data_IF_535629003363
#
_entry.id   IF_535629003363
#
_cell.length_a   1.000
_cell.length_b   1.000
_cell.length_c   1.000
_cell.angle_alpha   90.00
_cell.angle_beta   90.00
_cell.angle_gamma   90.00
#
_symmetry.space_group_name_H-M   'P 1'
#
loop_
_entity.id
_entity.type
_entity.pdbx_description
1 polymer ?
#
# COMPACT_ATOMS: atom_id res chain seq x y z
N UNK A 1 30.93 49.91 -53.03
CA UNK A 1 30.40 49.09 -51.83
C UNK A 1 29.18 48.91 -51.58
N UNK A 2 29.29 47.07 -51.91
CA UNK A 2 30.45 46.04 -51.03
C UNK A 2 29.85 44.98 -52.07
N UNK A 3 31.14 43.68 -52.15
CA UNK A 3 31.00 42.95 -52.30
C UNK A 3 30.64 41.71 -51.33
N UNK A 4 29.16 41.00 -51.88
CA UNK A 4 28.82 39.70 -51.09
C UNK A 4 29.61 38.77 -51.10
N UNK A 5 30.03 38.11 -49.77
CA UNK A 5 30.76 37.02 -50.15
C UNK A 5 30.10 35.76 -50.06
N UNK A 6 30.68 34.74 -51.06
CA UNK A 6 29.92 32.86 -51.30
C UNK A 6 30.41 32.09 -49.87
N UNK A 7 29.45 31.41 -49.32
CA UNK A 7 29.63 30.71 -48.71
C UNK A 7 29.03 29.02 -48.94
N UNK A 8 29.89 28.54 -49.53
CA UNK A 8 29.76 26.96 -50.33
C UNK A 8 29.76 26.21 -48.43
N UNK A 9 28.99 25.52 -47.80
CA UNK A 9 28.66 24.35 -47.34
C UNK A 9 29.55 22.96 -48.02
N UNK A 10 30.28 22.83 -47.16
CA UNK A 10 30.98 21.62 -47.47
C UNK A 10 30.13 20.60 -46.61
N UNK A 11 30.28 19.22 -47.93
CA UNK A 11 28.48 18.29 -46.75
C UNK A 11 29.47 16.97 -46.51
N UNK A 12 29.64 17.01 -45.11
CA UNK A 12 30.56 15.58 -44.75
C UNK A 12 29.66 14.35 -44.62
N UNK A 13 30.11 13.34 -45.73
CA UNK A 13 29.42 12.25 -45.54
C UNK A 13 30.09 11.28 -44.45
N UNK A 14 29.46 10.63 -43.88
CA UNK A 14 29.66 9.89 -42.60
C UNK A 14 28.89 8.63 -42.95
N UNK A 15 29.49 7.90 -43.33
CA UNK A 15 29.34 6.40 -43.77
C UNK A 15 28.83 5.68 -42.46
N UNK A 16 27.86 5.23 -42.44
CA UNK A 16 26.61 4.61 -41.45
C UNK A 16 27.21 3.26 -41.98
N UNK A 17 27.91 2.04 -41.38
CA UNK A 17 27.99 0.94 -41.26
C UNK A 17 27.20 0.10 -40.88
N UNK A 18 26.49 -0.86 -41.42
CA UNK A 18 25.04 -1.48 -40.69
C UNK A 18 25.38 -1.87 -39.28
N UNK A 19 24.23 -1.41 -38.40
CA UNK A 19 24.26 -1.39 -37.21
C UNK A 19 23.91 -3.03 -37.09
N UNK A 20 24.56 -4.22 -36.13
CA UNK A 20 24.10 -5.26 -36.18
C UNK A 20 23.06 -4.97 -34.70
N UNK A 21 21.74 -5.79 -35.23
CA UNK A 21 20.81 -5.50 -34.62
C UNK A 21 21.06 -6.33 -33.53
N UNK A 22 20.94 -5.61 -31.89
CA UNK A 22 21.51 -6.45 -30.85
C UNK A 22 20.30 -7.48 -30.30
N UNK A 23 20.97 -8.61 -30.46
CA UNK A 23 20.33 -10.16 -30.38
C UNK A 23 19.17 -9.76 -28.91
N UNK A 24 17.99 -9.79 -29.53
CA UNK A 24 17.06 -9.74 -28.65
C UNK A 24 17.12 -10.91 -27.49
N UNK A 25 17.68 -10.25 -26.38
CA UNK A 25 17.55 -11.01 -25.03
C UNK A 25 16.46 -11.85 -25.20
N UNK A 26 16.29 -13.22 -24.58
CA UNK A 26 14.83 -14.15 -24.67
C UNK A 26 14.51 -13.61 -23.11
N UNK A 27 13.70 -13.86 -23.03
CA UNK A 27 12.97 -13.83 -21.72
C UNK A 27 13.45 -13.61 -20.70
N UNK A 28 13.49 -12.84 -19.82
CA UNK A 28 14.51 -12.66 -18.52
C UNK A 28 14.60 -13.92 -17.27
N UNK A 29 15.18 -14.73 -17.57
CA UNK A 29 15.03 -15.87 -16.69
C UNK A 29 14.94 -15.40 -15.37
N UNK A 30 13.80 -16.01 -14.24
CA UNK A 30 14.17 -15.82 -12.59
C UNK A 30 14.77 -17.08 -11.81
N UNK A 31 15.44 -16.79 -11.27
CA UNK A 31 15.26 -17.92 -10.32
C UNK A 31 14.97 -17.40 -8.84
N UNK A 32 14.59 -18.60 -8.21
CA UNK A 32 13.60 -18.65 -6.94
C UNK A 32 14.36 -19.21 -5.54
N UNK A 33 14.91 -17.92 -4.80
CA UNK A 33 15.50 -17.81 -3.28
C UNK A 33 14.63 -17.77 -1.95
N UNK A 34 15.27 -19.33 -0.94
CA UNK A 34 13.94 -19.40 0.12
C UNK A 34 14.68 -18.31 1.18
N UNK A 35 14.00 -17.82 1.93
CA UNK A 35 14.55 -17.02 2.86
C UNK A 35 13.65 -16.87 4.29
N UNK A 36 13.80 -17.08 5.45
CA UNK A 36 13.19 -17.15 6.81
C UNK A 36 13.07 -16.03 7.33
N UNK A 37 12.07 -16.07 8.39
CA UNK A 37 12.10 -14.69 9.59
C UNK A 37 11.47 -13.72 8.61
N UNK A 38 9.90 -13.51 8.40
CA UNK A 38 9.26 -14.84 7.99
C UNK A 38 10.09 -15.50 6.60
N UNK A 39 9.42 -17.01 6.41
CA UNK A 39 9.15 -17.70 5.11
C UNK A 39 8.95 -17.07 4.15
N UNK A 40 9.77 -16.66 3.31
CA UNK A 40 9.55 -16.29 2.12
C UNK A 40 10.21 -16.68 0.95
N UNK A 41 9.57 -16.09 -0.67
CA UNK A 41 10.25 -16.39 -1.79
C UNK A 41 10.52 -15.27 -2.28
N UNK A 42 12.26 -15.53 -2.27
CA UNK A 42 13.09 -13.84 -3.37
C UNK A 42 12.75 -14.48 -4.92
N UNK A 43 12.26 -13.53 -5.58
CA UNK A 43 12.30 -13.94 -7.28
C UNK A 43 13.31 -12.75 -7.94
N UNK A 44 14.76 -13.93 -8.20
CA UNK A 44 16.37 -13.07 -8.58
C UNK A 44 16.09 -13.24 -9.78
N UNK A 45 17.00 -12.55 -10.45
CA UNK A 45 17.48 -12.39 -11.64
C UNK A 45 18.67 -13.46 -12.00
N UNK A 46 18.96 -13.80 -13.02
CA UNK A 46 20.48 -13.96 -13.36
C UNK A 46 21.70 -13.09 -12.69
N UNK A 47 21.37 -12.18 -12.95
CA UNK A 47 22.44 -10.84 -12.28
C UNK A 47 22.42 -10.86 -10.50
N UNK A 48 21.72 -11.71 -9.76
CA UNK A 48 21.20 -11.54 -8.36
C UNK A 48 20.26 -10.56 -7.82
N UNK A 49 19.67 -9.88 -8.75
CA UNK A 49 19.16 -9.07 -8.31
C UNK A 49 17.66 -9.56 -7.64
N UNK A 50 17.30 -9.03 -6.84
CA UNK A 50 16.11 -9.45 -6.42
C UNK A 50 14.82 -8.58 -6.68
N UNK A 51 14.07 -8.91 -7.94
CA UNK A 51 12.84 -7.97 -8.17
C UNK A 51 11.42 -8.49 -7.42
N UNK A 52 11.10 -9.58 -6.94
CA UNK A 52 9.82 -9.50 -6.03
C UNK A 52 10.57 -10.11 -4.61
N UNK A 53 9.93 -10.20 -3.55
CA UNK A 53 9.37 -10.37 -2.40
C UNK A 53 7.75 -11.10 -1.65
N UNK A 54 7.83 -12.38 -1.72
CA UNK A 54 6.59 -13.28 -1.72
C UNK A 54 6.53 -13.87 -0.14
N UNK A 55 5.83 -13.10 0.58
CA UNK A 55 5.86 -13.86 2.38
C UNK A 55 4.68 -15.18 1.95
N UNK A 56 5.19 -16.34 2.63
CA UNK A 56 4.17 -17.20 3.01
C UNK A 56 2.85 -16.96 4.01
N UNK A 57 1.97 -17.22 3.60
CA UNK A 57 0.61 -16.69 3.78
C UNK A 57 -0.10 -15.62 3.77
N UNK A 58 0.89 -14.95 3.04
CA UNK A 58 0.72 -13.41 2.55
C UNK A 58 -0.04 -13.30 1.06
N UNK A 59 -0.94 -12.56 0.56
CA UNK A 59 -1.54 -12.42 -0.92
C UNK A 59 -0.64 -11.26 -1.37
N UNK A 60 0.07 -10.00 -0.07
CA UNK A 60 0.98 -8.83 -0.58
C UNK A 60 2.28 -9.39 -0.99
N UNK A 61 2.74 -9.37 -2.39
CA UNK A 61 3.96 -9.30 -3.07
C UNK A 61 4.05 -7.89 -2.77
N UNK A 62 5.73 -7.70 -2.76
CA UNK A 62 6.40 -6.88 -2.91
C UNK A 62 7.23 -6.72 -4.00
N UNK A 63 7.56 -5.94 -5.34
CA UNK A 63 8.26 -5.95 -6.49
C UNK A 63 8.74 -5.21 -6.17
N UNK A 64 9.48 -5.02 -7.14
CA UNK A 64 11.00 -3.96 -7.08
C UNK A 64 10.28 -3.64 -9.11
N UNK A 65 10.05 -1.93 -8.89
CA UNK A 65 9.76 -1.49 -9.84
C UNK A 65 10.37 0.02 -10.05
N UNK A 66 10.10 0.90 -11.13
CA UNK A 66 10.06 2.23 -10.87
C UNK A 66 10.64 2.85 -10.09
N UNK A 67 11.06 4.07 -9.90
CA UNK A 67 11.07 4.62 -8.35
C UNK A 67 10.00 5.61 -9.06
N UNK A 68 9.74 5.89 -7.35
CA UNK A 68 8.77 7.58 -7.23
C UNK A 68 8.96 7.60 -5.77
N UNK A 69 7.96 8.98 -5.56
CA UNK A 69 7.94 9.72 -4.32
C UNK A 69 6.68 10.09 -3.74
N UNK A 70 6.74 9.48 -2.47
CA UNK A 70 5.08 10.01 -2.10
C UNK A 70 5.93 11.41 -1.23
N UNK A 71 4.75 12.40 -1.37
CA UNK A 71 5.00 13.82 -0.40
C UNK A 71 3.61 14.47 0.01
N UNK A 72 3.67 14.93 1.37
CA UNK A 72 2.25 15.73 1.74
C UNK A 72 2.57 17.20 2.36
N UNK A 73 3.02 18.36 1.35
CA UNK A 73 3.96 19.02 2.15
C UNK A 73 3.26 20.03 2.70
N UNK A 74 1.68 20.13 2.80
CA UNK A 74 1.08 20.63 3.67
C UNK A 74 0.69 20.49 4.92
N UNK A 75 1.20 19.14 5.42
CA UNK A 75 1.12 18.48 7.13
C UNK A 75 2.70 17.98 7.45
N UNK A 76 3.66 17.92 6.07
CA UNK A 76 4.82 17.26 6.70
C UNK A 76 5.96 17.81 5.73
N UNK A 77 6.91 17.57 5.82
CA UNK A 77 8.49 17.93 4.94
C UNK A 77 8.96 16.72 4.37
N UNK A 78 8.29 15.51 5.43
CA UNK A 78 9.01 14.12 5.01
C UNK A 78 8.39 14.04 3.66
N UNK A 79 9.35 13.19 2.95
CA UNK A 79 8.57 12.56 1.63
C UNK A 79 8.90 10.95 1.31
N UNK A 80 8.68 10.30 1.32
CA UNK A 80 9.11 8.42 1.15
C UNK A 80 9.45 8.25 -0.02
N UNK A 81 10.86 7.80 -0.53
CA UNK A 81 10.65 7.53 -1.93
C UNK A 81 11.04 6.04 -2.15
N UNK A 82 10.71 5.35 -2.63
CA UNK A 82 10.44 3.99 -3.21
C UNK A 82 10.39 3.41 -4.11
N UNK A 83 11.06 2.01 -4.25
CA UNK A 83 10.85 1.32 -5.83
C UNK A 83 10.26 0.07 -5.58
N UNK A 84 9.31 -0.17 -3.96
CA UNK A 84 8.36 -1.04 -3.68
C UNK A 84 6.97 -0.31 -4.29
N UNK A 85 6.26 -1.52 -5.16
CA UNK A 85 5.23 -1.73 -5.91
C UNK A 85 4.68 -2.89 -4.69
N UNK A 86 3.56 -2.76 -4.59
CA UNK A 86 2.94 -3.82 -3.72
C UNK A 86 1.68 -4.17 -4.60
N UNK A 87 1.13 -5.41 -4.67
CA UNK A 87 0.23 -6.05 -5.50
C UNK A 87 -0.34 -6.74 -4.53
N UNK A 88 -1.17 -7.59 -4.93
CA UNK A 88 -2.44 -8.50 -4.41
C UNK A 88 -2.66 -9.42 -4.96
N UNK A 89 -2.15 -10.77 -4.43
CA UNK A 89 -2.22 -12.06 -4.99
C UNK A 89 -3.72 -12.98 -4.92
N UNK A 90 -4.00 -13.45 -6.08
CA UNK A 90 -5.47 -13.96 -6.06
C UNK A 90 -5.77 -14.95 -4.97
N UNK A 91 -4.16 -15.99 -4.59
CA UNK A 91 -4.30 -16.50 -3.14
C UNK A 91 -2.86 -16.38 -2.35
N UNK A 92 -3.44 -16.48 -0.92
CA UNK A 92 -2.07 -16.23 -0.53
C UNK A 92 -0.89 -17.32 -1.01
N UNK A 93 0.41 -16.93 -0.68
CA UNK A 93 1.74 -17.21 -1.12
C UNK A 93 2.19 -18.41 -0.48
N UNK A 94 2.73 -19.36 -0.47
CA UNK A 94 3.24 -20.32 -0.51
C UNK A 94 4.22 -20.91 -1.11
N UNK A 95 5.70 -21.68 -0.15
CA UNK A 95 6.19 -22.50 -0.60
C UNK A 95 6.17 -23.58 -2.13
N UNK A 96 6.93 -22.97 -3.02
CA UNK A 96 6.76 -23.76 -4.20
C UNK A 96 5.22 -22.67 -5.43
N UNK A 97 5.04 -21.61 -4.68
CA UNK A 97 4.10 -21.03 -5.16
C UNK A 97 4.33 -20.44 -7.09
N UNK A 98 5.76 -20.29 -7.40
CA UNK A 98 5.57 -20.20 -8.52
C UNK A 98 5.44 -21.15 -9.36
N UNK A 99 5.01 -22.59 -8.95
CA UNK A 99 4.79 -23.46 -9.77
C UNK A 99 3.10 -24.02 -9.65
N UNK A 100 2.46 -23.08 -8.87
CA UNK A 100 1.01 -22.79 -9.05
C UNK A 100 0.52 -22.36 -10.29
N UNK A 101 -0.34 -22.70 -10.57
CA UNK A 101 -0.80 -22.00 -12.28
C UNK A 101 -1.23 -20.37 -12.38
N UNK A 102 -2.22 -20.49 -10.83
CA UNK A 102 -2.61 -19.07 -10.40
C UNK A 102 -1.65 -17.92 -10.03
N UNK A 103 -1.02 -18.30 -9.15
CA UNK A 103 0.59 -17.43 -8.46
C UNK A 103 1.52 -17.43 -9.43
N UNK A 104 1.47 -18.26 -10.45
CA UNK A 104 2.83 -18.25 -11.30
C UNK A 104 2.31 -17.28 -12.63
N UNK A 105 1.19 -17.63 -13.13
CA UNK A 105 0.70 -16.02 -13.58
C UNK A 105 0.68 -14.56 -13.38
N UNK A 106 0.06 -14.93 -11.83
CA UNK A 106 0.02 -13.59 -10.96
C UNK A 106 1.39 -12.78 -11.42
N UNK A 107 2.37 -13.55 -10.60
CA UNK A 107 3.41 -13.21 -10.72
C UNK A 107 4.09 -12.54 -11.95
N UNK A 108 4.11 -13.54 -12.60
CA UNK A 108 4.69 -12.88 -14.39
C UNK A 108 3.94 -11.89 -14.46
N UNK A 109 3.09 -11.47 -14.62
CA UNK A 109 1.74 -10.33 -14.94
C UNK A 109 2.32 -9.00 -13.83
N UNK A 110 2.19 -9.27 -12.59
CA UNK A 110 3.30 -8.08 -11.54
C UNK A 110 4.65 -7.64 -11.92
N UNK A 111 5.01 -8.72 -12.54
CA UNK A 111 6.45 -8.10 -12.67
C UNK A 111 6.68 -6.96 -13.61
N UNK A 112 6.05 -6.92 -14.82
CA UNK A 112 5.73 -5.93 -15.67
C UNK A 112 4.54 -4.86 -15.41
N UNK A 113 3.83 -5.11 -14.50
CA UNK A 113 2.75 -4.56 -14.22
C UNK A 113 2.95 -3.14 -13.84
N UNK A 114 2.35 -1.86 -14.65
CA UNK A 114 2.59 -0.30 -13.80
C UNK A 114 1.56 0.29 -13.41
N UNK A 115 0.22 -0.35 -13.54
CA UNK A 115 -0.97 0.38 -12.37
C UNK A 115 -0.81 0.70 -11.35
N UNK A 116 -1.16 1.64 -10.65
CA UNK A 116 -1.17 1.88 -9.39
C UNK A 116 -1.08 1.24 -8.53
N UNK A 117 -0.41 0.83 -7.34
CA UNK A 117 -0.45 -0.35 -6.55
C UNK A 117 -0.82 0.35 -5.80
N UNK A 118 -0.81 -0.44 -4.35
CA UNK A 118 -1.35 -0.12 -2.94
C UNK A 118 -0.76 0.59 -2.43
N UNK A 119 0.25 1.23 -2.71
CA UNK A 119 0.87 2.68 -1.95
C UNK A 119 0.32 3.42 -2.71
N UNK A 120 0.39 3.75 -4.33
CA UNK A 120 0.05 4.31 -4.82
C UNK A 120 -2.24 5.10 -5.04
N UNK A 121 -2.53 3.99 -5.06
CA UNK A 121 -3.82 3.89 -4.71
C UNK A 121 -4.04 4.83 -3.32
N UNK A 122 -3.58 4.17 -2.27
CA UNK A 122 -3.46 5.19 -0.77
C UNK A 122 -3.10 6.04 -0.80
N UNK A 123 -2.23 6.85 -1.36
CA UNK A 123 -2.52 8.38 -1.69
C UNK A 123 -3.51 9.16 -2.38
N UNK A 124 -4.38 8.85 -3.06
CA UNK A 124 -5.45 9.12 -3.67
C UNK A 124 -6.34 9.45 -2.56
N UNK A 125 -6.68 9.61 -1.65
CA UNK A 125 -7.81 9.81 -0.48
C UNK A 125 -7.50 10.80 0.27
N UNK A 126 -6.44 11.62 -0.36
CA UNK A 126 -6.17 12.41 0.99
C UNK A 126 -6.90 14.01 0.71
N UNK A 127 -6.04 14.82 1.33
CA UNK A 127 -6.73 16.39 0.96
C UNK A 127 -6.16 17.00 -0.28
N UNK A 128 -7.03 17.68 -0.72
CA UNK A 128 -6.58 17.90 -2.23
C UNK A 128 -6.47 17.14 -3.42
N UNK A 129 -6.65 15.82 -3.47
CA UNK A 129 -6.66 14.63 -4.61
C UNK A 129 -7.47 14.98 -5.06
N UNK A 130 -7.23 15.20 -6.87
CA UNK A 130 -8.41 15.09 -7.72
C UNK A 130 -9.23 13.85 -7.41
N UNK A 131 -10.64 13.77 -7.80
CA UNK A 131 -11.97 13.15 -7.69
C UNK A 131 -11.37 11.85 -8.94
N UNK A 132 -11.67 10.88 -8.78
CA UNK A 132 -11.76 9.48 -10.16
C UNK A 132 -12.93 8.94 -10.29
N UNK A 133 -13.32 8.90 -11.44
CA UNK A 133 -15.14 8.25 -11.63
C UNK A 133 -15.02 7.13 -12.24
N UNK A 134 -16.20 6.07 -11.97
CA UNK A 134 -16.06 4.74 -13.27
C UNK A 134 -16.93 5.11 -14.33
N UNK A 135 -17.32 4.50 -15.02
CA UNK A 135 -18.01 4.56 -16.14
C UNK A 135 -19.36 4.45 -15.35
N UNK A 136 -19.98 4.48 -14.29
CA UNK A 136 -20.70 4.41 -14.26
C UNK A 136 -21.44 5.75 -12.86
N UNK A 137 -20.28 6.76 -13.03
CA UNK A 137 -20.45 7.97 -11.98
C UNK A 137 -19.95 7.77 -10.73
N UNK A 138 -19.51 6.87 -10.49
CA UNK A 138 -19.32 6.31 -9.16
C UNK A 138 -17.15 6.84 -9.02
N UNK A 139 -17.97 7.87 -8.11
CA UNK A 139 -16.65 8.32 -7.11
C UNK A 139 -15.58 7.38 -6.68
N UNK A 140 -14.87 7.06 -7.08
CA UNK A 140 -13.86 5.69 -7.10
C UNK A 140 -12.44 5.85 -5.88
N UNK A 141 -11.85 7.41 -6.65
CA UNK A 141 -11.12 8.20 -5.33
C UNK A 141 -10.77 9.34 -5.03
N UNK A 142 -10.27 10.16 -4.55
CA UNK A 142 -10.78 11.24 -4.16
C UNK A 142 -10.54 11.94 -2.56
N UNK A 143 -11.07 12.90 -2.33
CA UNK A 143 -10.69 13.09 -1.27
C UNK A 143 -11.88 12.25 -0.05
N UNK A 144 -11.01 12.01 1.31
CA UNK A 144 -11.98 10.98 2.29
C UNK A 144 -12.05 11.91 3.16
N UNK A 145 -13.00 12.24 3.84
CA UNK A 145 -13.14 12.34 5.59
C UNK A 145 -13.04 11.05 6.68
N UNK A 146 -12.88 11.38 7.55
CA UNK A 146 -12.70 10.42 8.44
C UNK A 146 -14.30 9.61 9.02
N UNK A 147 -15.21 10.86 9.30
CA UNK A 147 -16.62 10.38 9.28
C UNK A 147 -17.12 11.10 9.72
N UNK A 148 -19.05 11.62 9.72
CA UNK A 148 -19.72 12.85 10.09
C UNK A 148 -19.11 13.09 11.74
N UNK A 149 -19.47 14.61 11.45
CA UNK A 149 -19.44 15.16 13.34
C UNK A 149 -20.79 14.92 13.72
N UNK A 150 -20.94 14.09 15.11
CA UNK A 150 -22.04 13.93 15.99
C UNK A 150 -21.81 14.62 17.13
N UNK A 151 -22.75 15.26 17.86
CA UNK A 151 -22.16 15.82 19.25
C UNK A 151 -20.79 16.50 19.54
N UNK A 152 -20.41 16.81 18.06
CA UNK A 152 -18.97 17.33 18.51
C UNK A 152 -17.26 16.54 18.01
N UNK A 153 -18.02 15.15 18.23
CA UNK A 153 -16.80 14.25 17.92
C UNK A 153 -17.09 13.52 16.59
N UNK A 154 -15.99 13.17 15.76
CA UNK A 154 -16.46 12.27 14.12
C UNK A 154 -16.44 11.16 14.72
N UNK A 155 -17.65 10.28 14.21
CA UNK A 155 -18.22 9.02 14.42
C UNK A 155 -17.13 7.74 13.59
N UNK A 156 -16.31 6.91 13.92
CA UNK A 156 -16.45 5.35 13.60
C UNK A 156 -17.41 4.68 13.01
N UNK A 157 -16.92 3.99 12.50
CA UNK A 157 -17.98 2.81 11.74
C UNK A 157 -17.85 3.25 10.01
N UNK A 158 -16.89 4.43 9.42
CA UNK A 158 -17.34 4.58 7.68
C UNK A 158 -16.32 3.56 7.35
N UNK A 159 -16.55 2.82 6.29
CA UNK A 159 -16.59 1.74 5.32
C UNK A 159 -16.53 2.52 3.75
N UNK A 160 -15.73 1.26 3.31
CA UNK A 160 -15.58 1.55 1.65
C UNK A 160 -17.25 1.72 1.04
N UNK A 161 -18.08 1.26 1.04
CA UNK A 161 -19.59 1.42 0.66
C UNK A 161 -20.05 2.50 1.09
N UNK A 162 -19.61 3.54 2.20
CA UNK A 162 -19.87 4.88 2.60
C UNK A 162 -19.26 5.50 1.99
N UNK A 163 -18.08 5.63 1.43
CA UNK A 163 -17.39 6.34 0.69
C UNK A 163 -17.99 6.39 -0.49
N UNK A 164 -17.96 5.14 -1.21
CA UNK A 164 -18.76 4.85 -2.68
C UNK A 164 -19.93 5.03 -2.86
N UNK A 165 -20.56 4.96 -1.70
CA UNK A 165 -22.45 5.46 -1.97
C UNK A 165 -23.03 4.13 -2.31
N UNK A 166 -22.55 2.87 -2.29
CA UNK A 166 -22.91 2.07 -3.24
C UNK A 166 -23.11 0.57 -2.18
N UNK A 167 -24.22 -0.18 -2.49
CA UNK A 167 -23.94 -1.40 -1.72
C UNK A 167 -22.98 -1.99 -1.94
N UNK A 168 -22.12 -2.98 -0.95
CA UNK A 168 -22.09 -4.43 -1.37
C UNK A 168 -22.31 -5.74 -0.84
N UNK A 169 -22.21 -6.68 -1.71
CA UNK A 169 -22.23 -7.97 -1.09
C UNK A 169 -21.39 -9.10 -1.37
N UNK A 170 -20.91 -9.24 0.00
CA UNK A 170 -19.59 -10.26 0.62
C UNK A 170 -19.62 -11.55 0.14
N UNK A 171 -18.80 -12.48 -0.10
CA UNK A 171 -18.68 -13.90 -0.58
C UNK A 171 -19.84 -14.84 0.17
N UNK A 172 -19.97 -14.53 1.41
CA UNK A 172 -21.00 -15.30 2.21
C UNK A 172 -22.84 -14.50 2.31
N UNK A 173 -22.59 -13.54 0.87
CA UNK A 173 -24.16 -13.39 0.74
C UNK A 173 -24.57 -12.05 1.50
N UNK A 174 -23.68 -11.58 2.83
CA UNK A 174 -24.00 -10.47 3.26
C UNK A 174 -24.06 -9.12 2.53
N UNK A 175 -25.17 -8.53 2.89
CA UNK A 175 -25.60 -6.94 2.18
C UNK A 175 -25.15 -5.94 2.92
N UNK A 176 -24.23 -5.07 2.68
CA UNK A 176 -23.84 -3.75 3.48
C UNK A 176 -24.63 -2.51 2.26
N UNK A 177 -25.08 -2.00 3.00
CA UNK A 177 -25.40 -1.08 2.09
C UNK A 177 -24.86 0.10 3.18
N UNK A 178 -24.85 1.82 1.97
CA UNK A 178 -24.20 2.58 2.33
C UNK A 178 -25.00 3.38 3.41
N UNK A 179 -24.40 3.79 4.45
CA UNK A 179 -25.24 5.19 5.33
C UNK A 179 -24.87 6.68 4.32
N UNK A 180 -25.94 6.94 4.31
CA UNK A 180 -25.55 8.47 3.38
C UNK A 180 -25.36 9.63 4.48
N UNK A 181 -25.50 10.01 5.46
CA UNK A 181 -24.46 10.54 6.63
C UNK A 181 -23.38 10.19 6.38
N UNK A 182 -22.90 9.62 6.19
CA UNK A 182 -21.30 9.20 6.31
C UNK A 182 -21.07 8.88 4.44
N UNK A 183 -21.56 9.35 3.53
CA UNK A 183 -21.15 9.53 2.48
C UNK A 183 -19.35 10.03 2.34
N UNK A 184 -18.62 9.49 0.94
CA UNK A 184 -17.10 10.12 1.52
C UNK A 184 -16.61 9.85 2.31
N UNK A 185 -16.69 9.18 3.51
CA UNK A 185 -15.96 8.87 4.87
C UNK A 185 -15.39 7.60 4.14
N UNK A 186 -14.24 7.17 4.72
CA UNK A 186 -13.42 6.61 5.45
C UNK A 186 -12.63 6.51 6.53
N UNK A 187 -13.14 5.41 7.45
CA UNK A 187 -12.23 5.86 8.84
C UNK A 187 -11.34 4.80 8.65
N UNK A 188 -10.00 4.59 10.06
CA UNK A 188 -8.89 3.79 9.60
C UNK A 188 -8.74 2.56 8.93
N UNK A 189 -9.72 1.58 9.44
CA UNK A 189 -9.80 0.07 8.86
C UNK A 189 -11.03 0.19 7.78
N UNK A 190 -11.72 1.00 7.53
CA UNK A 190 -12.18 1.13 6.01
C UNK A 190 -11.80 1.80 5.15
N UNK A 191 -10.62 2.61 5.71
CA UNK A 191 -9.67 2.95 4.73
C UNK A 191 -8.65 1.77 4.13
N UNK A 192 -8.44 0.74 4.96
CA UNK A 192 -7.44 -0.54 4.66
C UNK A 192 -8.85 -1.09 3.78
N UNK A 193 -9.59 -1.12 3.93
CA UNK A 193 -10.55 -2.04 2.94
C UNK A 193 -11.15 -1.34 1.78
N UNK A 194 -10.96 -0.38 1.42
CA UNK A 194 -10.85 0.16 0.61
C UNK A 194 -10.18 0.10 -0.59
N UNK A 195 -8.88 0.23 -0.09
CA UNK A 195 -6.84 -0.20 -0.21
C UNK A 195 -7.01 -1.20 -1.14
N UNK A 196 -7.01 -2.50 -0.09
CA UNK A 196 -6.73 -3.60 -0.14
C UNK A 196 -7.82 -4.54 -0.79
N UNK A 197 -9.24 -4.19 0.01
CA UNK A 197 -10.35 -4.62 -1.04
C UNK A 197 -10.63 -4.22 -2.15
N UNK A 198 -11.41 -3.26 -1.95
CA UNK A 198 -12.42 -2.75 -3.30
C UNK A 198 -11.30 -2.84 -4.38
N UNK A 199 -10.49 -1.50 -4.12
CA UNK A 199 -9.23 -1.43 -5.38
C UNK A 199 -8.64 -1.98 -5.32
N UNK A 200 -7.65 -3.27 -4.63
CA UNK A 200 -6.67 -3.83 -4.97
C UNK A 200 -7.51 -5.42 -5.41
N UNK A 201 -8.47 -6.00 -4.63
CA UNK A 201 -9.01 -7.11 -4.74
C UNK A 201 -8.86 -7.89 -3.78
N UNK A 202 -8.38 -7.66 -2.63
CA UNK A 202 -8.46 -8.25 -1.10
C UNK A 202 -9.67 -9.03 -0.93
N UNK A 203 -10.26 -10.16 -0.50
CA UNK A 203 -11.25 -10.78 -0.32
C UNK A 203 -11.72 -9.68 1.44
N UNK A 204 -12.60 -8.89 1.30
CA UNK A 204 -13.35 -8.78 2.33
C UNK A 204 -14.35 -9.97 3.36
N UNK A 205 -14.30 -9.72 4.40
CA UNK A 205 -15.30 -10.15 5.24
C UNK A 205 -16.37 -9.15 6.40
N UNK A 206 -17.15 -8.99 6.82
CA UNK A 206 -17.83 -7.90 8.07
C UNK A 206 -16.73 -8.48 9.34
N UNK A 207 -17.08 -10.07 9.48
CA UNK A 207 -16.38 -10.54 10.82
C UNK A 207 -15.04 -11.13 10.76
N UNK A 208 -14.64 -11.43 10.98
CA UNK A 208 -13.13 -12.59 11.01
C UNK A 208 -13.56 -14.23 10.43
N UNK A 209 -12.99 -14.59 9.40
CA UNK A 209 -13.43 -15.56 8.63
C UNK A 209 -12.06 -15.92 7.61
N UNK A 210 -11.69 -16.86 7.28
CA UNK A 210 -10.57 -17.28 6.70
C UNK A 210 -10.28 -17.07 5.38
N UNK A 211 -9.09 -16.19 5.67
CA UNK A 211 -8.62 -15.69 4.34
C UNK A 211 -9.27 -14.26 3.96
N UNK A 212 -10.07 -13.88 4.87
CA UNK A 212 -10.75 -12.37 4.62
C UNK A 212 -10.31 -11.42 5.48
N UNK A 213 -10.24 -9.62 4.73
CA UNK A 213 -9.83 -8.78 5.90
C UNK A 213 -11.06 -8.32 6.61
N UNK A 214 -11.45 -8.41 7.70
CA UNK A 214 -12.28 -8.11 8.40
C UNK A 214 -12.49 -6.85 8.48
N UNK A 215 -14.03 -6.06 8.86
CA UNK A 215 -14.42 -4.58 9.60
C UNK A 215 -13.24 -4.37 10.61
N UNK A 216 -13.63 -4.65 11.50
CA UNK A 216 -13.09 -4.03 13.01
C UNK A 216 -11.23 -4.15 12.94
N UNK A 217 -10.76 -3.02 13.44
CA UNK A 217 -9.23 -3.22 13.97
C UNK A 217 -8.53 -4.08 15.20
N UNK A 218 -9.59 -4.21 15.42
CA UNK A 218 -8.73 -4.99 16.58
C UNK A 218 -9.24 -6.83 16.08
N UNK A 219 -9.87 -7.17 15.19
CA UNK A 219 -10.45 -8.16 14.28
C UNK A 219 -9.21 -8.58 13.79
N UNK A 220 -8.57 -7.24 12.92
CA UNK A 220 -7.68 -7.32 12.26
C UNK A 220 -6.46 -8.01 12.57
N UNK A 221 -6.10 -6.97 13.79
CA UNK A 221 -5.08 -7.42 14.90
C UNK A 221 -4.62 -8.88 15.52
N UNK A 222 -5.66 -9.23 15.58
CA UNK A 222 -5.61 -10.52 16.65
C UNK A 222 -6.33 -11.83 15.85
N UNK A 223 -7.02 -12.08 14.65
CA UNK A 223 -7.21 -12.90 13.47
C UNK A 223 -7.44 -12.69 12.67
N UNK A 224 -6.99 -11.65 12.08
CA UNK A 224 -6.66 -11.03 10.65
C UNK A 224 -5.86 -12.01 9.55
N UNK A 225 -5.99 -12.31 8.44
CA UNK A 225 -5.50 -13.03 7.74
C UNK A 225 -4.01 -12.73 7.36
N UNK A 226 -3.16 -13.59 6.97
CA UNK A 226 -1.67 -13.00 6.10
C UNK A 226 -0.61 -13.80 7.67
N UNK A 227 0.30 -12.77 7.45
CA UNK A 227 1.29 -13.25 8.53
C UNK A 227 1.29 -12.32 9.57
N UNK A 228 1.77 -12.67 10.11
CA UNK A 228 1.97 -11.86 11.68
C UNK A 228 3.47 -11.55 11.91
N UNK A 229 3.70 -10.38 11.05
CA UNK A 229 5.29 -9.58 11.52
C UNK A 229 5.94 -9.33 12.76
N UNK A 230 5.51 -8.02 13.42
CA UNK A 230 4.93 -7.56 14.59
C UNK A 230 3.70 -8.02 15.56
N UNK A 231 4.36 -8.91 16.55
CA UNK A 231 3.40 -9.65 17.47
C UNK A 231 2.78 -8.96 18.65
N UNK A 232 1.84 -8.73 19.23
CA UNK A 232 1.09 -7.82 20.16
C UNK A 232 2.69 -8.25 21.68
N UNK A 233 2.68 -7.49 22.19
CA UNK A 233 3.54 -7.56 23.51
C UNK A 233 3.40 -6.80 24.53
N UNK A 234 1.96 -5.79 24.22
CA UNK A 234 1.76 -4.92 24.76
C UNK A 234 2.45 -3.63 25.25
N UNK A 235 3.85 -3.41 24.13
CA UNK A 235 4.40 -2.52 24.74
C UNK A 235 4.90 -2.36 23.16
N UNK A 236 5.61 -0.97 23.14
CA UNK A 236 6.17 -0.54 21.87
C UNK A 236 7.13 -1.24 21.09
N UNK A 237 6.97 -1.83 20.17
CA UNK A 237 7.99 -3.36 19.47
C UNK A 237 9.52 -2.41 19.36
N UNK A 238 10.39 -3.14 19.85
CA UNK A 238 11.45 -2.90 19.69
C UNK A 238 12.37 -2.28 18.41
N UNK A 239 13.59 -2.08 17.91
CA UNK A 239 13.75 -1.76 16.71
C UNK A 239 13.39 -2.47 15.84
N UNK A 240 14.15 -3.73 15.95
CA UNK A 240 14.60 -5.43 15.15
C UNK A 240 13.46 -5.93 14.81
N UNK A 241 12.19 -5.56 15.64
CA UNK A 241 11.18 -5.81 15.07
C UNK A 241 10.43 -4.65 13.77
N UNK A 242 10.70 -3.83 13.87
CA UNK A 242 10.52 -2.61 13.03
C UNK A 242 11.17 -3.20 11.35
N UNK A 243 12.59 -3.53 11.69
CA UNK A 243 13.53 -4.16 10.76
C UNK A 243 12.98 -5.38 9.98
N UNK A 244 11.71 -5.84 10.51
CA UNK A 244 10.48 -7.17 9.35
C UNK A 244 9.57 -6.21 8.76
N UNK A 245 9.43 -5.39 8.73
CA UNK A 245 8.28 -4.52 8.38
C UNK A 245 9.01 -4.39 6.84
N UNK A 246 7.97 -4.36 5.87
CA UNK A 246 8.00 -3.74 4.13
C UNK A 246 6.64 -3.05 3.69
N UNK A 247 6.65 -2.27 3.20
CA UNK A 247 5.98 -1.48 2.42
C UNK A 247 4.61 -2.56 2.17
N UNK A 248 3.53 -1.48 2.57
CA UNK A 248 2.19 -2.09 2.58
C UNK A 248 2.17 -3.78 3.67
N UNK A 249 2.78 -3.77 4.57
CA UNK A 249 2.24 -3.79 5.79
C UNK A 249 1.09 -3.25 6.78
N UNK A 250 0.24 -3.69 7.00
CA UNK A 250 -0.45 -3.44 7.95
C UNK A 250 -0.13 -3.37 9.37
N UNK A 251 -0.35 -1.85 9.87
CA UNK A 251 0.29 -1.48 10.98
C UNK A 251 -1.12 -1.40 12.21
N UNK A 252 -1.15 -1.61 13.40
CA UNK A 252 -2.41 -1.34 14.37
C UNK A 252 -1.92 -0.85 15.40
N UNK A 253 -2.46 0.38 16.11
CA UNK A 253 -2.27 0.79 17.36
C UNK A 253 -2.63 0.86 18.55
N UNK A 254 -2.91 1.19 20.00
CA UNK A 254 -3.71 0.86 20.72
C UNK A 254 -3.55 2.24 21.29
N UNK A 255 -4.47 3.19 20.52
CA UNK A 255 -4.71 4.74 20.87
C UNK A 255 -5.11 5.08 22.15
N UNK A 256 -6.14 4.44 23.17
CA UNK A 256 -7.03 4.57 23.80
C UNK A 256 -6.74 3.32 25.05
N UNK A 257 -5.26 3.27 25.29
CA UNK A 257 -5.01 1.96 26.08
C UNK A 257 -5.88 1.93 27.38
N UNK A 258 -5.83 3.30 28.12
CA UNK A 258 -7.10 3.36 29.19
C UNK A 258 -8.14 2.54 29.06
N UNK A 259 -8.86 2.32 28.10
CA UNK A 259 -10.14 1.75 27.73
C UNK A 259 -9.56 0.29 27.78
N UNK A 260 -8.44 -0.33 27.92
CA UNK A 260 -8.69 -1.88 27.95
C UNK A 260 -7.17 -1.99 26.68
N UNK A 261 -6.31 -3.04 26.21
CA UNK A 261 -5.58 -3.32 25.14
C UNK A 261 -6.25 -3.21 23.89
N UNK A 262 -6.99 -2.80 23.67
CA UNK A 262 -8.42 -2.73 22.37
C UNK A 262 -7.55 -1.95 21.60
N UNK A 263 -7.03 -2.90 20.31
CA UNK A 263 -6.38 -2.07 19.14
C UNK A 263 -7.39 -1.53 18.11
N UNK A 264 -7.26 -0.43 18.04
CA UNK A 264 -8.12 0.40 17.48
C UNK A 264 -8.31 1.57 16.38
N UNK A 265 -7.22 1.63 15.98
CA UNK A 265 -6.34 2.14 14.84
C UNK A 265 -5.33 1.59 14.12
N UNK A 266 -5.67 1.53 12.89
CA UNK A 266 -4.98 0.68 11.80
C UNK A 266 -4.05 1.96 10.65
N UNK A 267 -2.91 1.52 10.32
CA UNK A 267 -2.33 2.39 9.07
C UNK A 267 -1.73 0.81 7.82
N UNK A 268 -1.01 1.68 7.18
CA UNK A 268 -0.29 0.77 5.79
C UNK A 268 1.30 1.69 5.57
N UNK A 269 2.33 0.79 6.14
CA UNK A 269 3.40 1.01 6.10
C UNK A 269 3.77 1.40 4.70
N UNK A 270 4.66 2.61 4.60
CA UNK A 270 5.04 3.12 3.59
C UNK A 270 6.44 2.76 3.34
N UNK A 271 7.33 2.82 4.29
CA UNK A 271 8.95 2.73 4.25
C UNK A 271 9.85 3.81 5.00
N UNK A 272 10.84 3.37 4.78
CA UNK A 272 11.32 5.03 5.54
C UNK A 272 11.23 5.89 4.58
N UNK A 273 10.99 7.15 5.20
CA UNK A 273 11.21 8.34 5.04
C UNK A 273 12.33 9.35 4.88
N UNK A 274 12.41 10.51 3.96
CA UNK A 274 13.34 11.39 3.98
C UNK A 274 14.35 11.85 5.12
N UNK A 275 14.05 11.71 6.38
CA UNK A 275 14.91 11.46 7.64
C UNK A 275 15.53 9.83 7.85
N UNK A 276 14.85 8.89 7.12
CA UNK A 276 15.42 7.63 7.76
C UNK A 276 14.46 6.97 8.74
N UNK A 277 13.00 7.45 9.08
CA UNK A 277 12.35 7.29 9.64
C UNK A 277 11.17 6.23 8.93
N UNK A 278 10.52 5.15 9.95
CA UNK A 278 9.64 4.39 9.87
C UNK A 278 8.35 4.95 9.81
N UNK A 279 7.76 5.58 8.21
CA UNK A 279 6.41 6.29 8.12
C UNK A 279 5.34 5.34 7.22
N UNK A 280 4.22 5.85 7.87
CA UNK A 280 3.17 5.42 7.27
C UNK A 280 2.11 6.38 6.67
N UNK A 281 1.10 5.71 6.09
CA UNK A 281 -0.12 6.75 5.52
C UNK A 281 -1.49 5.90 6.38
N UNK A 282 -2.48 7.04 7.78
CA UNK A 282 -3.75 5.98 8.05
C UNK A 282 -4.75 7.35 7.95
N UNK A 283 -6.07 6.81 7.60
CA UNK A 283 -7.06 7.75 8.25
C UNK A 283 -7.56 7.94 9.80
N UNK A 284 -7.17 8.96 9.77
CA UNK A 284 -7.28 9.66 11.03
C UNK A 284 -8.10 10.76 11.50
N UNK A 285 -9.11 10.71 12.95
CA UNK A 285 -10.13 11.29 13.64
C UNK A 285 -9.70 12.63 13.19
N UNK A 286 -8.45 12.91 14.39
CA UNK A 286 -8.47 14.60 14.40
C UNK A 286 -7.89 15.37 13.21
N UNK A 287 -7.25 14.45 12.08
CA UNK A 287 -6.79 15.05 10.48
C UNK A 287 -8.26 15.19 9.88
N UNK A 288 -9.47 14.10 10.16
CA UNK A 288 -10.38 14.26 9.19
C UNK A 288 -10.13 13.79 7.68
N UNK A 289 -9.71 12.41 7.80
CA UNK A 289 -9.22 11.42 6.33
C UNK A 289 -7.52 10.91 6.37
N UNK A 290 -7.51 10.25 5.22
CA UNK A 290 -5.82 10.50 5.40
C UNK A 290 -5.09 10.87 5.26
N UNK A 291 -3.90 10.57 5.75
CA UNK A 291 -2.64 11.34 5.91
C UNK A 291 -1.36 10.80 6.38
N UNK A 292 0.10 10.77 5.06
CA UNK A 292 0.85 10.77 5.85
C UNK A 292 1.89 11.71 6.48
N UNK A 293 1.12 12.74 7.17
CA UNK A 293 1.49 14.10 7.95
C UNK A 293 2.04 14.07 9.09
N UNK A 294 2.30 14.88 9.92
CA UNK A 294 2.56 15.18 11.46
C UNK A 294 1.50 15.75 12.14
N UNK A 295 0.97 16.79 10.93
CA UNK A 295 -0.53 17.52 11.86
C UNK A 295 -1.11 16.62 13.02
N UNK A 296 -1.38 16.58 14.11
CA UNK A 296 -1.79 16.36 15.18
C UNK A 296 -1.70 15.20 15.59
N UNK A 297 0.19 14.88 15.32
CA UNK A 297 0.81 13.80 15.48
C UNK A 297 1.76 12.74 14.73
N UNK A 298 3.04 12.75 14.79
CA UNK A 298 3.79 12.19 13.67
C UNK A 298 3.46 10.89 12.84
N UNK A 299 3.71 10.82 11.53
CA UNK A 299 2.96 9.35 11.01
C UNK A 299 4.04 8.88 11.35
N UNK A 300 4.89 8.33 12.38
CA UNK A 300 6.07 7.92 12.09
C UNK A 300 6.33 6.43 13.29
N UNK A 301 6.81 5.49 13.11
CA UNK A 301 6.96 4.57 14.28
C UNK A 301 7.64 4.50 15.35
N UNK A 302 8.67 5.14 15.10
CA UNK A 302 9.82 5.47 16.38
C UNK A 302 10.20 7.27 17.02
N UNK A 303 10.80 7.30 17.74
CA UNK A 303 10.61 8.50 18.90
C UNK A 303 9.25 8.73 19.48
N UNK A 304 9.46 9.47 20.21
CA UNK A 304 8.55 10.11 21.66
C UNK A 304 7.14 10.05 20.88
N UNK A 305 6.70 10.20 19.81
CA UNK A 305 5.38 10.46 19.15
C UNK A 305 4.36 9.58 19.69
N UNK A 306 2.83 9.87 19.62
CA UNK A 306 1.90 9.34 20.18
C UNK A 306 1.60 8.22 19.28
N UNK A 307 2.10 7.88 18.13
CA UNK A 307 2.37 6.63 17.39
C UNK A 307 3.39 6.34 17.74
N UNK A 308 4.40 6.09 17.89
CA UNK A 308 5.81 5.51 18.21
C UNK A 308 5.26 4.64 19.36
N UNK A 309 4.57 5.33 20.63
CA UNK A 309 4.65 4.21 21.59
C UNK A 309 3.11 3.44 21.66
N UNK A 310 1.52 3.49 20.63
CA UNK A 310 0.92 3.19 20.56
C UNK A 310 0.94 2.08 19.44
N UNK A 311 1.98 2.18 18.88
CA UNK A 311 2.27 0.54 17.78
C UNK A 311 2.48 -0.72 18.83
N UNK A 312 1.42 -1.34 17.97
CA UNK A 312 1.14 -2.61 19.42
C UNK A 312 1.23 -3.97 17.99
N UNK A 313 0.93 -3.98 16.91
CA UNK A 313 0.96 -5.11 16.35
C UNK A 313 1.43 -4.61 14.46
N UNK A 314 1.97 -5.78 13.43
CA UNK A 314 1.99 -5.78 12.00
C UNK A 314 1.60 -6.81 11.27
N UNK A 315 0.81 -6.89 10.51
CA UNK A 315 0.74 -8.06 9.94
C UNK A 315 0.85 -7.84 8.27
N UNK A 316 1.50 -8.87 7.47
CA UNK A 316 1.85 -8.62 5.72
C UNK A 316 0.39 -9.71 5.63
N UNK A 317 -0.70 -9.08 4.89
CA UNK A 317 -1.55 -9.71 4.46
C UNK A 317 -1.82 -10.05 3.04
#
# INVERSE_FOLDING_TARGET
MKPSTVLTLAILTVLFGPSVPASAAGPPRYHYERAENPGRTLVVTESGTTVATLTDGSRTGVFRGPSRTFAEPEVTSATVTTRDWVRVAPLPWRLGGEHDAALGRWLTTMLTDRSPDVLAIAMQYRRGTENLFDPRGVRYAGRAFFGPMVDGERVTDSDFTDYLGVPWTYVDGTVRRPDPIRKDSLDCSGFLRMIYGYRAGYPLGWTPSDGRLPRQTNDIATVGPGTLIVPNSGAQPPPESLARLRAGDLLLFDLDPEDGPLIDHSAIYLGLDSAGQPRFISSRKRYNGPTMGDRNGASVLTGDGVFAHVFRVARRI
#
